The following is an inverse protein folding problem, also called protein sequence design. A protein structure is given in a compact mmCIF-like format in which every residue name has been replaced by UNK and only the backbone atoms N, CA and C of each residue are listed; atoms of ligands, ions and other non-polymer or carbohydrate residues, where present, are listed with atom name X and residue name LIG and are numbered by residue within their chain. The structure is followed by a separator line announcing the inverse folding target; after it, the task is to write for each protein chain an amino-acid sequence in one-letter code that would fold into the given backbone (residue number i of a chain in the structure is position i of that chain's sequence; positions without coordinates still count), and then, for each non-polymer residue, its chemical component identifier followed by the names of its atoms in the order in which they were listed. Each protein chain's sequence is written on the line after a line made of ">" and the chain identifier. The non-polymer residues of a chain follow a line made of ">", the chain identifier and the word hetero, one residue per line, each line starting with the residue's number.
data_IF_716989624470
#
_entry.id   IF_716989624470
#
_cell.length_a   1.000
_cell.length_b   1.000
_cell.length_c   1.000
_cell.angle_alpha   90.00
_cell.angle_beta   90.00
_cell.angle_gamma   90.00
#
_symmetry.space_group_name_H-M   'P 1'
#
loop_
_entity.id
_entity.type
_entity.pdbx_description
1 polymer ?
#
# COMPACT_ATOMS: atom_id res chain seq x y z
N UNK A 1 55.26 -55.89 3.65
CA UNK A 1 55.56 -54.55 3.25
C UNK A 1 54.99 -54.48 1.89
N UNK A 2 53.75 -54.01 2.29
CA UNK A 2 52.84 -53.40 1.08
C UNK A 2 52.29 -52.13 1.56
N UNK A 3 52.59 -51.09 -0.21
CA UNK A 3 52.37 -50.10 0.41
C UNK A 3 51.34 -49.94 -0.07
N UNK A 4 50.14 -49.06 0.47
CA UNK A 4 48.88 -48.76 0.38
C UNK A 4 48.53 -46.97 -0.26
N UNK A 5 48.44 -47.01 -1.22
CA UNK A 5 48.07 -45.78 -2.09
C UNK A 5 46.72 -44.99 -1.94
N UNK A 6 46.83 -43.82 -1.07
CA UNK A 6 45.86 -42.82 -0.28
C UNK A 6 45.74 -42.16 -1.86
N UNK A 7 44.20 -42.43 -2.36
CA UNK A 7 43.48 -41.33 -3.19
C UNK A 7 43.22 -40.10 -2.79
N UNK A 8 43.23 -39.19 -2.97
CA UNK A 8 43.08 -37.82 -2.63
C UNK A 8 41.79 -37.80 -3.46
N UNK A 9 40.96 -37.46 -2.90
CA UNK A 9 39.21 -37.55 -4.04
C UNK A 9 39.61 -35.83 -3.81
N UNK A 10 39.46 -35.24 -4.69
CA UNK A 10 38.82 -33.88 -4.97
C UNK A 10 37.23 -33.45 -4.27
N UNK A 11 37.15 -32.85 -3.22
CA UNK A 11 35.97 -32.38 -3.55
C UNK A 11 35.83 -30.63 -4.32
N UNK A 12 35.00 -30.95 -5.19
CA UNK A 12 34.43 -29.61 -5.68
C UNK A 12 33.74 -28.64 -5.18
N UNK A 13 34.43 -27.52 -4.28
CA UNK A 13 33.11 -26.85 -3.97
C UNK A 13 32.97 -26.02 -4.67
N UNK A 14 31.69 -25.94 -4.98
CA UNK A 14 30.69 -24.92 -5.49
C UNK A 14 30.74 -23.33 -4.92
N UNK A 15 31.09 -22.68 -5.38
CA UNK A 15 31.23 -21.74 -4.96
C UNK A 15 30.15 -20.95 -5.62
N UNK A 16 28.86 -20.34 -4.93
CA UNK A 16 27.57 -19.90 -5.37
C UNK A 16 28.30 -17.99 -5.70
N UNK A 17 28.89 -17.83 -6.52
CA UNK A 17 28.48 -16.37 -6.32
C UNK A 17 27.35 -15.54 -6.24
N UNK A 18 27.60 -15.18 -5.76
CA UNK A 18 26.06 -14.20 -4.96
C UNK A 18 26.72 -12.98 -5.81
N UNK A 19 26.18 -12.66 -7.20
CA UNK A 19 26.28 -11.58 -7.72
C UNK A 19 25.34 -10.33 -6.70
N UNK A 20 26.03 -9.76 -5.86
CA UNK A 20 25.38 -8.54 -5.80
C UNK A 20 25.29 -7.25 -6.61
N UNK A 21 23.93 -7.03 -7.34
CA UNK A 21 23.54 -5.92 -8.36
C UNK A 21 24.20 -4.97 -7.14
N UNK A 22 24.54 -3.88 -7.55
CA UNK A 22 24.56 -2.76 -7.07
C UNK A 22 23.87 -1.85 -8.23
N UNK A 23 22.57 -2.08 -7.89
CA UNK A 23 21.82 -0.76 -8.42
C UNK A 23 22.24 0.67 -7.99
N UNK A 24 23.30 0.98 -8.71
CA UNK A 24 22.96 2.43 -9.69
C UNK A 24 21.71 3.33 -9.08
N UNK A 25 21.47 4.29 -8.59
CA UNK A 25 20.47 5.13 -8.67
C UNK A 25 20.63 5.29 -10.10
N UNK A 26 19.24 5.17 -10.60
CA UNK A 26 18.59 5.85 -11.92
C UNK A 26 18.76 7.08 -11.94
N UNK A 27 19.55 8.04 -13.01
CA UNK A 27 19.29 9.29 -13.04
C UNK A 27 17.54 9.31 -13.56
N UNK A 28 16.59 10.37 -12.90
CA UNK A 28 15.81 11.19 -13.67
C UNK A 28 14.35 10.44 -13.30
N UNK A 29 13.96 10.16 -12.41
CA UNK A 29 12.56 9.72 -12.28
C UNK A 29 12.54 11.57 -11.64
N UNK A 30 11.78 12.09 -12.68
CA UNK A 30 11.04 13.78 -11.70
C UNK A 30 9.84 13.20 -11.30
N UNK A 31 9.73 13.67 -10.16
CA UNK A 31 8.15 13.29 -9.34
C UNK A 31 7.54 14.30 -10.05
N UNK A 32 6.06 14.11 -10.07
CA UNK A 32 5.22 14.82 -11.01
C UNK A 32 5.00 16.38 -9.85
N UNK A 33 4.76 17.21 -10.49
CA UNK A 33 4.93 18.13 -9.84
C UNK A 33 3.59 18.48 -8.68
N UNK A 34 3.78 18.91 -7.41
CA UNK A 34 3.22 18.97 -6.78
C UNK A 34 1.43 19.85 -6.90
N UNK A 35 1.92 20.80 -7.81
CA UNK A 35 0.80 21.47 -8.35
C UNK A 35 -0.35 20.56 -9.01
N UNK A 36 -0.03 19.57 -9.17
CA UNK A 36 -0.73 19.00 -10.06
C UNK A 36 -1.88 18.45 -9.19
N UNK A 37 -1.75 18.05 -7.92
CA UNK A 37 -2.01 17.34 -7.04
C UNK A 37 -3.19 18.61 -6.41
N UNK A 38 -3.09 19.98 -5.94
CA UNK A 38 -3.80 20.80 -5.58
C UNK A 38 -5.10 21.02 -5.85
N UNK A 39 -5.73 20.53 -7.32
CA UNK A 39 -7.14 20.54 -7.28
C UNK A 39 -7.54 19.26 -7.93
N UNK A 40 -9.25 19.19 -7.91
CA UNK A 40 -9.81 18.20 -8.85
C UNK A 40 -9.33 17.50 -9.82
N UNK A 41 -8.98 16.34 -10.34
CA UNK A 41 -9.21 16.19 -11.72
C UNK A 41 -9.97 15.84 -12.42
N UNK A 42 -10.62 14.58 -12.18
CA UNK A 42 -11.46 14.07 -12.42
C UNK A 42 -12.45 13.42 -11.86
N UNK A 43 -13.73 13.95 -11.45
CA UNK A 43 -14.63 13.76 -11.15
C UNK A 43 -15.72 12.40 -11.39
N UNK A 44 -15.56 10.97 -10.78
CA UNK A 44 -16.23 9.91 -11.70
C UNK A 44 -17.16 9.75 -10.52
N UNK A 45 -18.66 9.53 -10.90
CA UNK A 45 -19.52 9.21 -10.71
C UNK A 45 -19.33 7.37 -9.91
N UNK A 46 -19.36 6.96 -9.32
CA UNK A 46 -19.97 5.55 -8.46
C UNK A 46 -20.62 5.29 -8.12
N UNK A 47 -21.57 6.27 -7.81
CA UNK A 47 -23.29 5.73 -7.10
C UNK A 47 -23.84 6.92 -7.11
N UNK A 48 -25.18 6.97 -7.06
CA UNK A 48 -25.97 8.47 -6.63
C UNK A 48 -25.12 8.98 -5.74
N UNK A 49 -24.68 10.68 -6.10
CA UNK A 49 -24.81 11.50 -5.28
C UNK A 49 -23.14 11.06 -4.69
N UNK A 50 -22.04 9.97 -5.24
CA UNK A 50 -21.11 9.99 -4.85
C UNK A 50 -20.05 9.83 -5.78
N UNK A 51 -18.97 10.64 -5.69
CA UNK A 51 -18.12 10.77 -6.87
C UNK A 51 -16.71 10.77 -6.74
N UNK A 52 -15.91 10.23 -7.16
CA UNK A 52 -14.24 9.95 -6.41
C UNK A 52 -13.64 10.90 -7.53
N UNK A 53 -12.43 11.47 -6.99
CA UNK A 53 -11.51 11.95 -7.74
C UNK A 53 -10.49 11.48 -8.29
N UNK A 54 -10.15 10.90 -9.19
CA UNK A 54 -9.32 10.34 -10.20
C UNK A 54 -8.33 10.78 -11.20
N UNK A 55 -7.10 10.52 -10.93
CA UNK A 55 -6.07 11.43 -11.50
C UNK A 55 -5.36 10.24 -12.63
N UNK A 56 -5.84 10.09 -13.92
CA UNK A 56 -5.01 9.35 -15.11
C UNK A 56 -3.73 10.42 -15.77
N UNK A 57 -2.59 9.42 -16.14
CA UNK A 57 -1.87 9.96 -16.88
C UNK A 57 -1.43 8.65 -17.67
N UNK A 58 -0.49 9.50 -18.76
CA UNK A 58 -0.31 8.34 -19.79
C UNK A 58 -1.41 7.43 -20.95
N UNK A 59 -0.97 6.23 -21.42
CA UNK A 59 -1.94 5.68 -22.44
C UNK A 59 -1.24 4.34 -22.77
N UNK A 60 -2.33 3.69 -23.07
CA UNK A 60 -1.82 2.03 -22.64
C UNK A 60 -2.79 1.01 -21.80
N UNK A 61 -2.13 -0.07 -22.25
CA UNK A 61 -3.08 -1.08 -21.42
C UNK A 61 -2.46 -2.68 -21.04
N UNK A 62 -2.41 -3.10 -19.78
CA UNK A 62 -3.87 -2.90 -18.47
C UNK A 62 -2.90 -1.70 -18.03
N UNK A 63 -4.28 -0.65 -17.49
CA UNK A 63 -3.90 0.33 -16.65
C UNK A 63 -3.54 -0.56 -15.54
N UNK A 64 -2.36 0.89 -14.75
CA UNK A 64 -1.96 0.80 -13.32
C UNK A 64 -2.79 1.87 -12.62
N UNK A 65 -3.67 1.48 -11.52
CA UNK A 65 -4.11 1.86 -10.56
C UNK A 65 -3.82 1.97 -9.08
N UNK A 66 -3.67 3.12 -8.58
CA UNK A 66 -3.01 3.07 -7.39
C UNK A 66 -4.21 3.45 -5.98
N UNK A 67 -4.27 2.57 -5.14
CA UNK A 67 -4.47 2.84 -3.78
C UNK A 67 -3.74 3.02 -2.67
N UNK A 68 -3.97 4.18 -1.98
CA UNK A 68 -3.27 4.99 -1.09
C UNK A 68 -3.58 4.32 0.41
N UNK A 69 -2.50 4.75 1.65
CA UNK A 69 -2.56 4.58 2.55
C UNK A 69 -3.50 4.94 3.73
N UNK A 70 -3.86 4.84 4.94
CA UNK A 70 -4.61 5.46 5.55
C UNK A 70 -4.43 7.04 5.61
N UNK A 71 -5.79 7.80 5.25
CA UNK A 71 -4.88 9.12 5.08
C UNK A 71 -4.76 9.87 4.39
N UNK A 72 -4.09 8.71 3.18
CA UNK A 72 -3.39 9.29 2.15
C UNK A 72 -4.55 9.60 0.52
N UNK A 73 -3.87 10.17 -0.15
CA UNK A 73 -4.34 10.16 -1.84
C UNK A 73 -3.57 10.35 -2.51
N UNK A 74 -4.12 10.91 -3.96
CA UNK A 74 -3.81 10.85 -5.36
C UNK A 74 -1.74 11.21 -5.03
N UNK A 75 -1.68 12.11 -4.52
CA UNK A 75 -0.09 12.88 -4.04
C UNK A 75 0.70 11.99 -3.45
N UNK A 76 0.33 10.66 -2.91
CA UNK A 76 1.82 9.58 -2.33
C UNK A 76 2.02 9.07 -3.23
N UNK A 77 1.84 8.87 -4.52
CA UNK A 77 1.83 8.68 -5.61
C UNK A 77 2.71 9.32 -6.52
N UNK A 78 3.50 10.31 -6.42
CA UNK A 78 3.36 11.18 -7.35
C UNK A 78 5.37 10.80 -7.88
N UNK A 79 6.24 10.26 -6.79
CA UNK A 79 7.57 9.50 -7.18
C UNK A 79 7.58 8.61 -8.27
N UNK A 80 5.85 7.64 -8.47
CA UNK A 80 5.98 6.27 -9.07
C UNK A 80 5.11 6.77 -10.44
N UNK A 81 4.04 7.19 -9.74
CA UNK A 81 3.16 7.63 -11.22
C UNK A 81 3.66 8.23 -12.52
N UNK A 82 3.90 9.38 -12.81
CA UNK A 82 4.45 9.84 -13.57
C UNK A 82 5.62 9.03 -14.50
N UNK A 83 6.42 8.04 -13.76
CA UNK A 83 7.47 6.74 -14.41
C UNK A 83 6.55 6.04 -14.92
N UNK A 84 5.84 5.12 -14.61
CA UNK A 84 4.89 4.35 -15.18
C UNK A 84 4.32 4.66 -15.87
N UNK A 85 3.69 5.96 -16.02
CA UNK A 85 2.67 6.21 -17.22
C UNK A 85 3.64 6.97 -18.59
N UNK A 86 4.63 5.87 -18.59
CA UNK A 86 5.61 6.40 -19.91
C UNK A 86 5.85 4.98 -20.46
N UNK A 87 4.77 3.66 -19.92
CA UNK A 87 4.71 2.72 -20.76
C UNK A 87 3.18 1.99 -20.33
N UNK A 88 2.37 2.73 -19.81
CA UNK A 88 0.53 2.45 -19.94
C UNK A 88 0.26 3.58 -19.28
N UNK A 89 -1.53 3.80 -19.20
CA UNK A 89 -1.62 4.54 -18.65
C UNK A 89 -1.83 4.45 -17.29
N UNK A 90 -1.85 5.26 -16.04
CA UNK A 90 -1.25 4.92 -14.56
C UNK A 90 -2.55 6.05 -14.12
N UNK A 91 -3.03 5.89 -13.39
CA UNK A 91 -4.45 6.46 -12.43
C UNK A 91 -3.83 5.93 -10.63
N UNK A 92 -4.15 7.23 -9.86
CA UNK A 92 -4.39 7.09 -8.83
C UNK A 92 -5.62 7.91 -8.59
N UNK A 93 -6.50 7.85 -7.39
CA UNK A 93 -7.80 8.40 -6.84
C UNK A 93 -7.89 8.68 -5.27
N UNK A 94 -8.84 9.37 -5.18
CA UNK A 94 -9.23 9.39 -3.45
C UNK A 94 -10.40 9.31 -3.05
N UNK A 95 -10.40 8.31 -2.17
CA UNK A 95 -11.29 7.28 -1.70
C UNK A 95 -12.21 8.38 -1.24
N UNK A 96 -13.52 7.79 -1.06
CA UNK A 96 -14.62 8.51 -0.13
C UNK A 96 -14.47 9.19 0.83
N UNK A 97 -14.64 10.77 0.95
CA UNK A 97 -14.62 11.72 2.02
C UNK A 97 -13.00 12.10 1.91
N UNK A 98 -12.32 10.99 1.29
CA UNK A 98 -10.40 11.94 1.51
C UNK A 98 -11.05 12.89 0.01
N UNK A 99 -9.55 14.05 0.50
CA UNK A 99 -9.26 15.04 -0.33
C UNK A 99 -10.18 15.70 -1.26
N UNK A 100 -10.26 15.34 -2.78
CA UNK A 100 -11.40 15.93 -3.60
C UNK A 100 -12.19 15.29 -3.75
N UNK A 101 -12.41 13.86 -3.53
CA UNK A 101 -13.43 13.21 -3.67
C UNK A 101 -14.75 13.60 -2.52
N UNK A 102 -15.94 13.35 -2.92
CA UNK A 102 -17.40 13.53 -2.56
C UNK A 102 -17.42 13.08 -1.15
N UNK A 103 -18.24 14.00 -0.15
CA UNK A 103 -18.19 13.83 1.36
C UNK A 103 -20.05 12.53 1.62
N UNK A 104 -19.75 11.84 1.78
CA UNK A 104 -20.85 10.39 2.25
C UNK A 104 -20.70 10.04 3.50
N UNK A 105 -21.68 9.98 4.39
CA UNK A 105 -22.00 9.41 5.79
C UNK A 105 -22.32 7.90 5.58
N UNK A 106 -21.44 6.98 6.15
CA UNK A 106 -20.68 5.75 5.52
C UNK A 106 -19.76 5.20 6.46
N UNK A 107 -19.82 3.87 7.11
CA UNK A 107 -18.62 3.15 7.60
C UNK A 107 -17.80 3.22 6.52
N UNK A 108 -16.09 3.25 7.06
CA UNK A 108 -15.00 3.34 5.86
C UNK A 108 -14.58 2.29 5.91
N UNK A 109 -15.08 0.78 5.85
CA UNK A 109 -15.24 -0.26 5.55
C UNK A 109 -14.00 -1.08 5.01
N UNK A 110 -13.38 -1.99 4.50
CA UNK A 110 -12.47 -2.25 3.47
C UNK A 110 -13.86 -2.98 2.21
N UNK A 111 -14.38 -3.26 2.71
CA UNK A 111 -15.86 -3.37 1.78
C UNK A 111 -16.30 -2.71 1.03
N UNK A 112 -16.70 -1.36 1.57
CA UNK A 112 -17.32 0.03 0.92
C UNK A 112 -16.24 0.39 0.32
N UNK A 113 -14.70 0.31 0.68
CA UNK A 113 -13.73 0.62 -0.57
C UNK A 113 -13.48 -0.39 -1.44
N UNK A 114 -13.69 -1.44 -1.57
CA UNK A 114 -13.80 -2.01 -2.66
C UNK A 114 -14.52 -2.08 -3.47
N UNK A 115 -16.05 -2.26 -2.91
CA UNK A 115 -17.45 -1.48 -3.54
C UNK A 115 -17.42 -0.47 -4.30
N UNK A 116 -16.62 0.60 -3.77
CA UNK A 116 -16.06 1.98 -4.67
C UNK A 116 -15.50 1.53 -5.88
N UNK A 117 -13.89 1.29 -5.52
CA UNK A 117 -13.26 0.63 -6.57
C UNK A 117 -13.39 -0.30 -7.99
N UNK A 118 -14.34 -1.20 -7.82
CA UNK A 118 -15.07 -1.63 -8.50
C UNK A 118 -16.06 -0.64 -9.68
N UNK A 119 -16.60 0.25 -8.82
CA UNK A 119 -17.59 1.38 -9.56
C UNK A 119 -16.51 1.84 -10.34
N UNK A 120 -15.81 2.63 -9.53
CA UNK A 120 -14.89 3.38 -10.28
C UNK A 120 -14.04 2.73 -11.38
N UNK A 121 -13.57 1.55 -11.73
CA UNK A 121 -12.82 0.82 -12.67
C UNK A 121 -13.63 0.46 -14.00
N UNK A 122 -15.19 0.59 -13.50
CA UNK A 122 -16.60 0.22 -14.56
C UNK A 122 -16.55 1.70 -15.24
N UNK A 123 -16.80 2.34 -14.49
CA UNK A 123 -17.18 3.95 -14.80
C UNK A 123 -16.42 5.02 -15.29
N UNK A 124 -15.20 4.55 -15.06
CA UNK A 124 -13.95 5.73 -15.74
C UNK A 124 -13.57 4.81 -17.19
N UNK A 125 -13.80 3.32 -17.40
CA UNK A 125 -13.31 2.83 -18.64
C UNK A 125 -12.13 2.70 -18.48
N UNK A 126 -11.62 1.93 -17.08
CA UNK A 126 -10.40 1.70 -16.58
C UNK A 126 -9.50 0.22 -17.42
N UNK A 127 -10.21 -0.38 -18.30
CA UNK A 127 -10.11 -1.96 -18.91
C UNK A 127 -10.81 -2.79 -18.07
N UNK A 128 -10.93 -4.13 -18.70
CA UNK A 128 -11.42 -4.99 -18.34
C UNK A 128 -10.39 -5.66 -16.99
N UNK A 129 -9.22 -5.47 -17.27
CA UNK A 129 -8.21 -6.34 -16.33
C UNK A 129 -7.30 -5.33 -16.21
N UNK A 130 -7.03 -4.94 -15.11
CA UNK A 130 -5.97 -4.06 -14.20
C UNK A 130 -5.21 -4.61 -13.26
N UNK A 131 -4.03 -3.74 -13.07
CA UNK A 131 -2.60 -3.67 -12.32
C UNK A 131 -3.32 -2.97 -11.45
N UNK A 132 -3.75 -3.62 -10.29
CA UNK A 132 -4.02 -3.05 -8.78
C UNK A 132 -2.53 -2.87 -8.06
N UNK A 133 -2.56 -1.76 -7.98
CA UNK A 133 -1.05 -1.45 -6.96
C UNK A 133 -1.63 -0.51 -5.45
N UNK A 134 -1.72 -0.90 -3.41
CA UNK A 134 -1.79 -1.08 -3.10
C UNK A 134 -0.82 -0.34 -2.40
N UNK A 135 -0.94 0.78 -1.39
CA UNK A 135 -0.28 1.08 -0.21
C UNK A 135 -0.83 0.67 1.10
N UNK A 136 -0.19 0.12 2.36
CA UNK A 136 -1.11 -0.10 3.37
C UNK A 136 -2.12 -0.35 3.49
N UNK A 137 -2.76 0.75 3.93
CA UNK A 137 -4.26 0.30 4.00
C UNK A 137 -4.97 -0.11 2.79
N UNK A 138 -4.10 0.94 1.15
CA UNK A 138 -5.02 0.41 -0.26
C UNK A 138 -4.41 -0.64 -0.23
N UNK A 139 -3.22 -1.60 0.93
CA UNK A 139 -2.57 -2.94 0.16
C UNK A 139 -3.85 -3.95 0.78
N UNK A 140 -4.24 -3.51 1.87
CA UNK A 140 -5.63 -4.29 2.24
C UNK A 140 -6.51 -4.62 0.94
N UNK A 141 -7.20 -3.38 0.85
CA UNK A 141 -8.21 -3.06 -0.02
C UNK A 141 -7.77 -3.95 -1.24
N UNK A 142 -6.62 -3.88 -2.43
CA UNK A 142 -6.26 -4.20 -2.90
C UNK A 142 -6.42 -5.70 -3.26
N UNK A 143 -6.26 -6.11 -1.48
CA UNK A 143 -5.69 -8.08 -1.29
C UNK A 143 -7.42 -8.02 -1.16
N UNK A 144 -8.44 -7.82 -0.76
CA UNK A 144 -9.60 -8.07 -0.99
C UNK A 144 -10.24 -7.70 -2.02
N UNK A 145 -10.29 -6.82 -2.86
CA UNK A 145 -10.25 -6.67 -4.18
C UNK A 145 -10.14 -8.10 -4.95
N UNK A 146 -8.37 -8.49 -4.82
CA UNK A 146 -7.79 -9.38 -5.43
C UNK A 146 -8.99 -10.89 -5.16
N UNK A 147 -9.42 -11.23 -3.71
CA UNK A 147 -10.05 -12.14 -3.41
C UNK A 147 -11.70 -12.21 -4.19
N UNK A 148 -12.59 -10.86 -4.30
CA UNK A 148 -13.12 -11.18 -4.36
C UNK A 148 -13.54 -10.78 -5.92
N UNK A 149 -12.89 -10.36 -6.88
CA UNK A 149 -12.63 -9.56 -8.31
C UNK A 149 -11.15 -10.06 -8.75
N UNK A 150 -10.86 -11.53 -8.86
CA UNK A 150 -9.67 -11.94 -9.27
C UNK A 150 -10.06 -11.78 -11.04
N UNK A 151 -10.92 -12.13 -11.60
CA UNK A 151 -11.11 -11.92 -13.07
C UNK A 151 -11.17 -10.55 -13.37
N UNK A 152 -10.74 -9.58 -12.44
CA UNK A 152 -10.58 -7.94 -13.10
C UNK A 152 -9.37 -7.49 -12.58
N UNK A 153 -8.20 -8.58 -12.78
CA UNK A 153 -6.85 -8.04 -12.15
C UNK A 153 -5.98 -8.75 -13.12
N UNK A 154 -5.54 -7.85 -14.25
CA UNK A 154 -3.85 -8.43 -14.83
C UNK A 154 -2.75 -8.51 -13.62
N UNK A 155 -2.86 -8.14 -12.58
CA UNK A 155 -1.71 -8.35 -11.72
C UNK A 155 -1.92 -7.43 -10.53
N UNK A 156 -1.01 -7.63 -9.66
CA UNK A 156 -1.17 -7.18 -8.52
C UNK A 156 0.15 -6.95 -8.02
N UNK A 157 0.55 -5.48 -7.25
CA UNK A 157 1.44 -4.70 -6.50
C UNK A 157 1.38 -4.43 -5.40
N UNK A 158 1.61 -4.98 -4.16
CA UNK A 158 0.90 -4.70 -2.52
C UNK A 158 2.54 -3.96 -1.48
N UNK A 159 2.08 -2.66 -1.62
CA UNK A 159 3.99 -1.92 -1.08
C UNK A 159 3.43 -1.63 0.51
N UNK A 160 4.40 -2.15 1.47
CA UNK A 160 4.38 -3.08 2.61
C UNK A 160 2.40 -2.74 3.31
N UNK A 161 1.78 -3.96 2.32
CA UNK A 161 0.32 -3.87 3.29
C UNK A 161 0.19 -4.44 4.82
N UNK A 162 -1.34 -3.50 4.58
CA UNK A 162 -1.76 -3.59 5.94
C UNK A 162 -1.82 -5.57 6.28
N UNK A 163 -1.46 -5.57 7.25
CA UNK A 163 -1.55 -7.44 7.71
C UNK A 163 -2.96 -6.94 9.05
N UNK A 164 -3.52 -7.71 8.51
CA UNK A 164 -5.29 -8.31 9.49
C UNK A 164 -4.46 -9.15 10.06
N UNK A 165 -4.65 -9.37 11.42
CA UNK A 165 -3.90 -10.86 12.32
C UNK A 165 -5.29 -10.74 13.24
N UNK A 166 -5.46 -12.30 13.41
CA UNK A 166 -5.85 -12.68 14.82
C UNK A 166 -4.85 -12.70 16.01
N UNK A 167 -5.60 -11.68 16.92
CA UNK A 167 -4.26 -11.82 18.24
C UNK A 167 -4.62 -13.36 18.71
N UNK A 168 -3.77 -14.06 18.48
CA UNK A 168 -3.31 -15.64 19.19
C UNK A 168 -2.68 -15.63 19.91
N UNK A 169 -2.79 -16.45 21.32
CA UNK A 169 -2.23 -16.26 22.62
C UNK A 169 -0.45 -16.08 22.76
N UNK A 170 0.44 -16.87 21.40
CA UNK A 170 1.42 -16.99 22.15
C UNK A 170 2.81 -16.34 21.17
N UNK A 171 2.33 -15.22 21.01
CA UNK A 171 3.00 -13.60 20.15
C UNK A 171 2.31 -12.52 20.54
N UNK A 172 1.70 -12.83 21.89
CA UNK A 172 1.08 -11.47 22.58
C UNK A 172 1.34 -10.48 23.44
N UNK A 173 2.63 -10.53 24.02
CA UNK A 173 3.17 -9.38 24.68
C UNK A 173 3.87 -8.46 23.90
N UNK A 174 4.78 -8.74 22.85
CA UNK A 174 5.27 -8.34 22.25
C UNK A 174 4.46 -7.12 21.14
N UNK A 175 3.72 -7.83 20.51
CA UNK A 175 2.32 -7.62 20.13
C UNK A 175 1.59 -6.38 20.84
N UNK A 176 1.08 -6.84 22.14
CA UNK A 176 0.68 -6.11 22.67
C UNK A 176 1.24 -4.62 23.33
N UNK A 177 2.00 -4.61 23.20
CA UNK A 177 3.00 -3.14 23.32
C UNK A 177 3.12 -2.62 21.85
N UNK A 178 3.16 -2.88 20.82
CA UNK A 178 3.08 -2.58 19.96
C UNK A 178 1.62 -2.17 19.44
N UNK A 179 0.65 -3.01 20.22
CA UNK A 179 -1.26 -2.74 19.71
C UNK A 179 -1.10 -1.27 21.03
N UNK A 180 -0.76 -1.43 21.65
CA UNK A 180 -0.42 -0.17 22.91
C UNK A 180 -0.88 1.33 22.06
N UNK A 181 0.19 1.23 21.28
CA UNK A 181 0.89 2.16 20.43
C UNK A 181 -0.07 2.92 19.39
N UNK A 182 -0.44 1.50 18.87
CA UNK A 182 -2.08 1.67 17.80
C UNK A 182 -2.88 2.30 18.57
N UNK A 183 -3.49 1.57 20.11
CA UNK A 183 -4.38 1.85 20.61
C UNK A 183 -4.60 3.51 20.65
N UNK A 184 -2.55 4.07 21.34
CA UNK A 184 -2.61 5.58 21.66
C UNK A 184 -3.07 6.52 20.27
N UNK A 185 -2.52 5.72 19.54
CA UNK A 185 -2.80 6.52 17.77
C UNK A 185 -4.16 6.40 17.41
N UNK A 186 -5.28 5.52 18.12
CA UNK A 186 -6.56 5.71 18.12
C UNK A 186 -7.73 6.45 18.82
N UNK A 187 -7.00 6.57 19.93
CA UNK A 187 -7.50 7.36 20.84
C UNK A 187 -7.12 8.90 20.19
N UNK A 188 -6.14 9.20 19.98
CA UNK A 188 -5.76 10.48 19.43
C UNK A 188 -6.79 10.55 18.13
N UNK A 189 -6.77 10.01 17.51
CA UNK A 189 -7.59 10.04 15.96
C UNK A 189 -9.24 10.36 16.17
N UNK A 190 -9.79 9.55 17.53
CA UNK A 190 -11.01 9.85 18.03
C UNK A 190 -11.05 11.14 18.78
N UNK A 191 -10.14 11.78 19.26
CA UNK A 191 -9.99 13.25 19.74
C UNK A 191 -10.24 14.38 18.77
N UNK A 192 -9.36 13.78 17.43
CA UNK A 192 -9.12 14.79 16.38
C UNK A 192 -10.77 14.83 16.06
N UNK A 193 -11.59 13.42 15.42
CA UNK A 193 -12.51 13.31 14.71
C UNK A 193 -13.94 14.38 16.33
N UNK A 194 -13.97 13.70 17.16
CA UNK A 194 -14.56 14.67 18.06
C UNK A 194 -14.32 16.41 18.07
N UNK A 195 -13.69 16.55 18.28
CA UNK A 195 -13.00 18.11 18.10
C UNK A 195 -13.34 18.39 16.91
N UNK A 196 -13.17 17.56 15.50
CA UNK A 196 -13.63 18.03 14.10
C UNK A 196 -15.60 18.49 14.13
N UNK A 197 -15.54 17.38 15.10
CA UNK A 197 -17.69 17.58 14.67
C UNK A 197 -18.02 18.84 15.80
N UNK A 198 -17.79 18.88 16.49
CA UNK A 198 -18.12 20.16 17.85
C UNK A 198 -17.81 21.35 17.19
N UNK A 199 -17.04 21.96 16.04
CA UNK A 199 -16.40 22.70 15.63
C UNK A 199 -16.23 23.13 14.16
N UNK A 200 -16.25 23.65 13.26
CA UNK A 200 -15.20 23.50 12.47
C UNK A 200 -14.06 23.98 12.54
N UNK A 201 -12.84 23.35 12.83
CA UNK A 201 -11.62 23.08 13.21
C UNK A 201 -10.97 24.74 12.48
N UNK A 202 -10.06 25.03 12.75
CA UNK A 202 -8.73 25.86 12.28
C UNK A 202 -7.83 24.84 12.28
N UNK A 203 -7.18 25.17 11.13
CA UNK A 203 -5.44 24.41 11.00
C UNK A 203 -4.76 24.14 12.47
N UNK A 204 -4.64 25.32 12.99
CA UNK A 204 -4.20 25.50 14.19
C UNK A 204 -4.71 24.56 15.55
N UNK A 205 -5.74 24.62 15.68
CA UNK A 205 -6.36 23.66 16.26
C UNK A 205 -5.87 21.91 15.91
N UNK A 206 -6.01 21.79 14.59
CA UNK A 206 -5.72 20.26 14.72
C UNK A 206 -3.81 20.16 14.66
N UNK A 207 -3.07 20.83 14.83
CA UNK A 207 -1.83 20.78 14.60
C UNK A 207 -1.64 20.77 16.29
N UNK A 208 -2.46 21.55 17.13
CA UNK A 208 -1.95 21.42 18.62
C UNK A 208 -2.81 20.14 19.12
N UNK A 209 -3.72 19.36 18.52
CA UNK A 209 -3.81 18.25 18.72
C UNK A 209 -3.44 16.95 18.41
N UNK A 210 -2.25 17.61 17.65
CA UNK A 210 -1.71 16.71 16.45
C UNK A 210 -2.20 16.02 15.74
N UNK A 211 -3.26 16.16 15.04
CA UNK A 211 -4.06 15.80 14.37
C UNK A 211 -3.57 15.28 12.85
N UNK A 212 -2.74 16.32 12.49
CA UNK A 212 -1.85 16.55 10.89
C UNK A 212 -0.21 16.48 11.08
N UNK A 213 0.12 15.55 9.79
CA UNK A 213 0.87 15.23 9.74
C UNK A 213 2.51 16.52 10.00
N UNK A 214 2.84 16.12 10.87
CA UNK A 214 4.35 17.36 10.91
C UNK A 214 4.67 17.45 8.90
N UNK A 215 5.00 18.91 9.09
CA UNK A 215 5.74 19.68 7.76
C UNK A 215 6.83 18.75 8.07
N UNK A 216 7.66 18.33 6.87
CA UNK A 216 9.30 18.60 6.85
C UNK A 216 9.64 19.70 6.75
N UNK A 217 10.66 20.11 7.62
CA UNK A 217 11.48 21.82 7.41
C UNK A 217 12.29 21.61 5.94
N UNK A 218 12.42 20.61 5.47
CA UNK A 218 12.91 21.09 4.11
C UNK A 218 12.35 20.73 3.13
N UNK A 219 11.00 20.47 3.15
CA UNK A 219 9.71 20.71 1.84
C UNK A 219 10.54 21.79 1.42
N UNK A 220 10.21 21.96 -0.22
CA UNK A 220 10.77 22.99 -0.93
C UNK A 220 9.03 23.77 -0.75
N UNK A 221 9.27 24.96 -1.18
CA UNK A 221 8.09 26.18 -1.44
C UNK A 221 6.83 25.18 -2.03
N UNK A 222 6.94 24.54 -3.11
CA UNK A 222 6.22 23.97 -3.99
C UNK A 222 5.20 23.01 -2.95
N UNK A 223 6.39 21.85 -2.34
CA UNK A 223 5.95 20.73 -1.68
C UNK A 223 4.99 21.35 -0.67
N UNK A 224 5.05 22.46 0.26
CA UNK A 224 4.82 23.34 1.69
C UNK A 224 3.20 23.89 0.93
N UNK A 225 3.63 24.33 -0.54
CA UNK A 225 2.21 25.01 -0.99
C UNK A 225 1.01 23.51 -1.03
N UNK A 226 1.10 22.53 -1.17
CA UNK A 226 0.75 21.45 -1.46
C UNK A 226 0.33 20.67 -0.42
N UNK A 227 1.23 20.55 0.75
CA UNK A 227 1.29 20.09 2.15
C UNK A 227 -0.46 20.86 2.90
N UNK A 228 -0.10 22.42 2.64
CA UNK A 228 -1.21 23.42 2.80
C UNK A 228 -2.64 23.13 2.43
N UNK A 229 -2.25 23.35 0.88
CA UNK A 229 -3.59 22.77 0.58
C UNK A 229 -4.68 21.63 0.69
N UNK A 230 -3.40 20.15 1.19
CA UNK A 230 -4.11 19.17 2.06
C UNK A 230 -4.34 19.18 3.15
N UNK A 231 -3.72 20.00 4.01
CA UNK A 231 -4.02 20.18 5.55
C UNK A 231 -5.53 20.81 5.49
N UNK A 232 -6.06 21.61 4.54
CA UNK A 232 -7.35 22.42 4.72
C UNK A 232 -8.45 21.28 3.92
N UNK A 233 -8.01 20.45 3.72
CA UNK A 233 -8.97 19.36 3.19
C UNK A 233 -9.11 18.44 4.15
N UNK A 234 -8.07 17.93 4.56
CA UNK A 234 -8.04 16.96 6.16
C UNK A 234 -8.53 17.81 7.14
N UNK A 235 -8.67 18.73 7.51
CA UNK A 235 -9.37 19.58 8.31
C UNK A 235 -11.25 19.26 8.59
N UNK A 236 -11.46 19.07 7.42
CA UNK A 236 -13.10 18.17 7.43
C UNK A 236 -13.33 17.66 7.93
N UNK A 237 -14.45 17.78 9.19
CA UNK A 237 -15.13 16.48 9.75
C UNK A 237 -14.82 15.49 9.25
N UNK A 238 -15.65 15.12 8.15
CA UNK A 238 -15.60 14.19 7.11
C UNK A 238 -14.57 13.17 6.53
N UNK A 239 -13.58 13.60 6.96
CA UNK A 239 -12.35 13.35 6.39
C UNK A 239 -11.68 12.77 7.92
N UNK A 240 -11.57 13.02 8.91
CA UNK A 240 -11.16 12.46 10.38
C UNK A 240 -12.11 11.85 10.90
N UNK A 241 -13.79 11.69 10.86
CA UNK A 241 -14.32 11.05 11.25
C UNK A 241 -14.17 9.09 10.20
N UNK A 242 -14.10 9.50 8.63
CA UNK A 242 -13.59 8.19 7.89
C UNK A 242 -12.15 7.67 8.27
N UNK A 243 -11.41 8.70 8.47
CA UNK A 243 -9.49 8.30 9.20
C UNK A 243 -9.18 7.48 10.44
N UNK A 244 -11.01 8.06 11.39
CA UNK A 244 -10.80 7.37 12.76
C UNK A 244 -11.55 5.99 12.39
N UNK A 245 -13.15 5.97 11.13
CA UNK A 245 -13.55 4.77 10.71
C UNK A 245 -12.83 3.57 10.78
N UNK A 246 -11.70 3.69 9.58
CA UNK A 246 -11.01 3.32 8.97
C UNK A 246 -10.15 2.15 10.22
N UNK A 247 -9.29 3.36 11.06
CA UNK A 247 -8.83 2.67 11.87
C UNK A 247 -9.39 1.78 13.00
N UNK A 248 -11.01 2.15 13.34
CA UNK A 248 -11.61 1.48 14.26
C UNK A 248 -11.80 -0.39 13.35
N UNK A 249 -12.26 0.05 11.82
CA UNK A 249 -12.33 -1.44 11.36
C UNK A 249 -10.99 -2.41 10.94
N UNK A 250 -10.07 -1.32 11.23
CA UNK A 250 -8.38 -1.94 11.19
C UNK A 250 -8.09 -3.19 12.31
N UNK A 251 -8.33 -2.37 13.47
CA UNK A 251 -7.57 -2.30 14.59
C UNK A 251 -8.00 -2.82 15.76
N UNK A 252 -9.46 -2.80 16.09
CA UNK A 252 -10.02 -2.83 16.59
C UNK A 252 -10.73 -4.06 16.47
N UNK A 253 -10.52 -5.04 17.35
CA UNK A 253 -11.09 -6.50 17.79
C UNK A 253 -13.19 -6.36 17.77
N UNK A 254 -13.77 -6.92 17.06
CA UNK A 254 -15.16 -6.84 17.35
C UNK A 254 -15.50 -8.54 17.97
N UNK A 255 -14.81 -9.43 18.29
CA UNK A 255 -15.05 -10.96 18.08
C UNK A 255 -14.02 -11.41 19.23
N UNK A 256 -14.36 -12.89 19.92
CA UNK A 256 -13.89 -13.49 21.00
C UNK A 256 -12.57 -14.42 20.15
N UNK A 257 -12.57 -14.06 18.83
CA UNK A 257 -11.41 -14.53 18.21
C UNK A 257 -10.29 -13.33 18.01
N UNK A 258 -10.49 -12.26 18.04
CA UNK A 258 -9.62 -11.26 18.60
C UNK A 258 -9.45 -10.20 17.22
N UNK A 259 -10.32 -10.68 15.80
CA UNK A 259 -10.25 -10.05 14.40
C UNK A 259 -11.04 -8.87 14.75
N UNK A 260 -10.45 -7.61 13.77
CA UNK A 260 -11.03 -6.62 13.76
C UNK A 260 -12.34 -7.04 12.52
N UNK A 261 -13.39 -5.89 12.20
CA UNK A 261 -14.16 -6.10 11.18
C UNK A 261 -13.47 -6.47 9.69
N UNK A 262 -11.90 -5.69 9.33
CA UNK A 262 -11.95 -6.02 8.32
C UNK A 262 -11.56 -7.23 8.07
N UNK A 263 -10.65 -7.33 9.42
CA UNK A 263 -9.60 -8.78 9.47
C UNK A 263 -9.98 -9.94 9.55
N UNK A 264 -11.70 -10.16 9.99
CA UNK A 264 -12.64 -11.10 10.07
C UNK A 264 -12.88 -11.30 7.80
N UNK A 265 -13.50 -10.03 8.00
CA UNK A 265 -13.41 -10.18 6.05
C UNK A 265 -12.43 -10.05 4.91
N UNK A 266 -11.57 -10.05 5.38
CA UNK A 266 -10.38 -10.59 4.61
C UNK A 266 -9.83 -12.39 5.31
N UNK A 267 -10.29 -12.53 6.52
CA UNK A 267 -10.76 -14.34 6.34
C UNK A 267 -11.52 -14.96 5.94
N UNK A 268 -12.54 -14.52 5.93
CA UNK A 268 -13.47 -14.88 5.25
C UNK A 268 -13.31 -14.94 3.61
N UNK A 269 -12.85 -13.78 2.99
CA UNK A 269 -12.81 -14.26 1.79
C UNK A 269 -11.68 -14.69 0.97
N UNK A 270 -10.96 -14.89 2.12
CA UNK A 270 -9.34 -15.51 1.62
C UNK A 270 -9.10 -16.73 0.89
N UNK A 271 -8.59 -16.78 -0.47
CA UNK A 271 -8.45 -17.62 -1.61
C UNK A 271 -7.23 -17.21 -2.03
N UNK A 272 -6.82 -18.31 -3.00
CA UNK A 272 -5.47 -18.56 -3.70
C UNK A 272 -5.67 -17.39 -5.14
N UNK A 273 -4.56 -16.82 -5.01
CA UNK A 273 -5.05 -16.05 -6.37
C UNK A 273 -4.38 -16.66 -7.71
N UNK A 274 -4.36 -18.20 -7.82
CA UNK A 274 -4.06 -18.87 -8.90
C UNK A 274 -2.20 -18.12 -9.33
N UNK A 275 -2.88 -18.34 -10.74
CA UNK A 275 -1.17 -17.55 -11.73
C UNK A 275 -1.67 -16.30 -11.58
N UNK A 276 -2.18 -15.07 -11.09
CA UNK A 276 -1.66 -14.05 -10.93
C UNK A 276 -0.27 -13.77 -10.46
N UNK A 277 0.05 -12.54 -11.61
CA UNK A 277 1.19 -11.98 -11.49
C UNK A 277 1.13 -11.14 -10.28
N UNK A 278 1.87 -11.19 -9.27
CA UNK A 278 1.82 -10.68 -8.10
C UNK A 278 3.16 -10.62 -7.52
N UNK A 279 3.67 -9.04 -7.19
CA UNK A 279 4.85 -8.65 -6.82
C UNK A 279 4.21 -7.99 -5.00
N UNK A 280 4.76 -8.57 -4.03
CA UNK A 280 4.38 -7.54 -2.79
C UNK A 280 5.76 -7.05 -2.09
N UNK A 281 6.12 -6.00 -2.00
CA UNK A 281 7.49 -5.19 -1.23
C UNK A 281 7.22 -4.77 0.33
N UNK A 282 8.07 -5.53 1.39
CA UNK A 282 8.01 -5.40 2.08
C UNK A 282 8.98 -4.52 3.27
N UNK A 283 9.05 -3.65 3.91
CA UNK A 283 9.61 -2.45 4.40
C UNK A 283 10.40 -3.18 5.30
N UNK A 284 11.78 -3.01 5.37
CA UNK A 284 12.98 -3.46 6.72
C UNK A 284 13.23 -2.28 7.01
N UNK A 285 11.91 -1.82 8.36
CA UNK A 285 12.76 -0.25 8.52
C UNK A 285 14.07 0.18 9.01
N UNK A 286 14.39 -1.17 9.32
CA UNK A 286 15.82 -1.09 10.19
C UNK A 286 17.03 -1.04 9.63
N UNK A 287 16.62 -1.51 8.24
CA UNK A 287 17.31 -1.08 7.12
C UNK A 287 17.84 0.36 6.09
N UNK A 288 16.58 1.11 6.86
CA UNK A 288 16.44 2.06 5.90
C UNK A 288 17.53 3.27 6.52
N UNK A 289 18.02 3.87 5.34
CA UNK A 289 18.61 4.95 5.56
C UNK A 289 18.75 6.02 6.99
N UNK A 290 17.20 6.24 6.91
CA UNK A 290 16.47 7.13 7.97
C UNK A 290 16.56 6.39 9.34
N UNK A 291 16.68 5.53 9.66
CA UNK A 291 16.96 4.61 10.99
C UNK A 291 17.85 4.70 11.80
N UNK A 292 17.77 5.57 12.69
CA UNK A 292 19.24 5.65 13.80
C UNK A 292 18.69 4.31 14.90
N UNK A 293 20.17 4.01 15.59
CA UNK A 293 20.24 3.27 16.66
C UNK A 293 20.08 1.74 16.15
N UNK A 294 19.75 1.04 17.29
CA UNK A 294 20.06 -0.25 16.91
C UNK A 294 18.85 -0.85 17.54
N UNK A 295 17.82 -1.71 16.89
CA UNK A 295 16.35 -2.25 17.22
C UNK A 295 16.25 -2.86 18.19
N UNK A 296 15.02 -2.93 19.30
CA UNK A 296 15.32 -3.58 20.57
C UNK A 296 14.65 -5.49 19.95
N UNK A 297 14.72 -5.96 21.13
CA UNK A 297 14.50 -7.65 20.50
C UNK A 297 13.25 -7.78 19.78
N UNK A 298 12.19 -7.16 20.99
CA UNK A 298 10.87 -6.60 20.37
C UNK A 298 10.25 -6.19 18.99
N UNK A 299 11.23 -4.69 18.55
CA UNK A 299 11.16 -4.63 17.40
C UNK A 299 11.74 -5.68 16.48
N UNK A 300 12.93 -6.51 16.66
CA UNK A 300 12.86 -7.45 15.87
C UNK A 300 12.27 -8.64 15.63
N UNK A 301 11.45 -9.46 16.49
CA UNK A 301 10.41 -10.30 16.97
C UNK A 301 9.10 -9.73 15.69
N UNK A 302 9.07 -8.44 16.18
CA UNK A 302 7.57 -7.69 15.38
C UNK A 302 8.17 -8.03 13.67
N UNK A 303 9.51 -7.61 13.22
CA UNK A 303 9.80 -7.40 12.02
C UNK A 303 9.90 -8.88 11.70
N UNK A 304 10.44 -9.71 12.01
CA UNK A 304 10.40 -11.16 11.57
C UNK A 304 9.17 -11.81 11.61
N UNK A 305 8.08 -11.09 12.34
CA UNK A 305 6.59 -12.01 12.39
C UNK A 305 5.80 -11.14 11.28
N UNK A 306 6.34 -9.95 11.07
CA UNK A 306 5.42 -9.33 9.92
C UNK A 306 6.04 -9.73 8.65
N UNK A 307 7.40 -10.09 8.08
CA UNK A 307 8.10 -10.55 7.12
C UNK A 307 7.15 -12.18 6.83
N UNK A 308 6.78 -12.91 7.72
CA UNK A 308 6.34 -14.23 8.02
C UNK A 308 5.25 -14.13 7.16
N UNK A 309 3.92 -13.43 7.67
CA UNK A 309 2.77 -13.22 7.05
C UNK A 309 3.09 -12.31 5.53
N UNK A 310 3.93 -11.40 5.79
CA UNK A 310 4.13 -10.76 4.00
C UNK A 310 4.47 -12.53 3.20
N UNK A 311 6.17 -13.17 3.59
CA UNK A 311 5.61 -14.21 2.56
C UNK A 311 4.68 -15.30 2.60
N UNK A 312 3.48 -15.25 3.18
CA UNK A 312 2.60 -16.22 3.41
C UNK A 312 1.43 -15.92 2.35
N UNK A 313 1.83 -14.15 2.53
CA UNK A 313 0.74 -13.88 1.58
C UNK A 313 0.96 -13.46 0.20
N UNK A 314 2.46 -13.37 -0.07
CA UNK A 314 2.83 -13.70 -1.35
C UNK A 314 2.91 -15.21 -2.28
N UNK A 315 2.91 -15.79 -1.25
CA UNK A 315 2.51 -17.10 -1.63
C UNK A 315 0.91 -17.85 -2.30
N UNK A 316 0.38 -16.87 -1.91
CA UNK A 316 -1.38 -16.98 -2.46
C UNK A 316 -1.22 -16.55 -3.88
N UNK A 317 -0.41 -16.50 -4.36
CA UNK A 317 -0.44 -16.60 -6.04
C UNK A 317 1.17 -17.45 -6.20
N UNK A 318 1.01 -18.49 -6.97
CA UNK A 318 1.95 -19.59 -8.02
C UNK A 318 3.03 -18.12 -8.48
N UNK A 319 3.02 -16.99 -9.00
CA UNK A 319 3.54 -16.15 -9.19
C UNK A 319 4.21 -15.25 -8.38
N UNK A 320 3.82 -15.27 -7.09
CA UNK A 320 4.27 -14.36 -5.99
C UNK A 320 5.41 -14.27 -5.63
N UNK A 321 5.77 -13.13 -5.79
CA UNK A 321 7.08 -12.78 -5.53
C UNK A 321 7.58 -11.92 -4.65
N UNK A 322 8.30 -12.19 -3.10
CA UNK A 322 8.37 -11.28 -1.94
C UNK A 322 9.84 -10.47 -2.62
N UNK A 323 9.43 -8.99 -2.31
CA UNK A 323 11.05 -8.02 -2.12
C UNK A 323 10.98 -7.60 -0.77
N UNK A 324 12.04 -7.41 -0.37
CA UNK A 324 12.47 -6.80 0.72
C UNK A 324 12.65 -5.31 0.51
N UNK A 325 12.54 -4.33 1.18
CA UNK A 325 12.92 -2.68 0.91
C UNK A 325 13.64 -2.71 1.70
N UNK A 326 14.95 -1.64 1.71
CA UNK A 326 15.72 -1.16 2.94
C UNK A 326 15.15 0.60 3.18
N UNK A 327 13.56 0.30 3.30
CA UNK A 327 12.69 1.71 3.86
C UNK A 327 12.17 1.83 4.96
N UNK A 328 11.63 2.95 5.47
CA UNK A 328 10.11 3.00 6.44
C UNK A 328 9.03 2.43 5.61
N UNK A 329 7.73 2.57 5.76
CA UNK A 329 6.21 2.49 5.49
C UNK A 329 6.31 2.88 3.84
N UNK A 330 6.86 3.87 3.82
CA UNK A 330 6.39 5.18 2.65
C UNK A 330 7.37 4.83 1.43
N UNK A 331 7.46 2.83 1.32
CA UNK A 331 8.27 2.81 0.22
C UNK A 331 8.38 3.20 -1.07
N UNK A 332 7.21 3.91 -1.43
CA UNK A 332 7.02 4.48 -2.67
C UNK A 332 7.47 5.94 -2.48
N UNK A 333 7.96 6.53 -2.00
CA UNK A 333 8.62 8.01 -1.54
C UNK A 333 10.28 7.32 -1.09
N UNK A 334 10.23 6.90 -0.26
CA UNK A 334 11.58 6.68 0.22
C UNK A 334 12.49 5.55 -0.88
N UNK A 335 11.62 4.15 -1.81
CA UNK A 335 12.59 3.86 -2.83
C UNK A 335 11.84 3.51 -4.04
N UNK A 336 11.13 4.61 -4.52
CA UNK A 336 9.89 4.43 -5.54
C UNK A 336 10.96 3.99 -6.96
N UNK A 337 11.89 3.51 -6.39
CA UNK A 337 12.58 2.42 -7.41
C UNK A 337 12.16 0.76 -8.19
N UNK A 338 12.24 0.59 -6.83
CA UNK A 338 11.84 -0.98 -6.27
C UNK A 338 10.00 -1.30 -6.59
N UNK A 339 9.48 -0.31 -6.17
CA UNK A 339 7.77 0.01 -6.63
C UNK A 339 7.71 0.16 -8.32
N UNK A 340 8.51 1.09 -9.06
CA UNK A 340 8.42 1.28 -10.25
C UNK A 340 8.81 -0.81 -11.14
N UNK A 341 9.84 -0.92 -10.93
CA UNK A 341 10.88 -2.62 -10.79
C UNK A 341 9.69 -3.49 -10.65
N UNK A 342 8.63 -3.55 -9.65
CA UNK A 342 7.55 -4.36 -9.56
C UNK A 342 6.55 -4.46 -10.28
N UNK A 343 5.66 -2.91 -10.66
CA UNK A 343 4.89 -2.49 -11.69
C UNK A 343 5.15 -3.26 -12.74
N UNK A 344 6.50 -2.90 -13.53
CA UNK A 344 6.63 -3.09 -14.34
C UNK A 344 7.13 -5.22 -14.78
N UNK A 345 7.68 -5.37 -13.90
CA UNK A 345 7.66 -7.27 -14.01
C UNK A 345 6.16 -7.04 -13.68
N UNK A 346 5.50 -7.22 -13.08
CA UNK A 346 3.75 -7.14 -13.17
C UNK A 346 3.35 -7.22 -14.53
N UNK A 347 3.81 -6.04 -15.16
CA UNK A 347 3.08 -5.88 -16.62
C UNK A 347 3.70 -6.29 -17.57
N UNK A 348 4.91 -6.65 -17.64
CA UNK A 348 6.20 -7.89 -18.53
C UNK A 348 5.14 -9.51 -18.21
N UNK A 349 5.05 -9.89 -17.17
CA UNK A 349 4.08 -11.03 -17.02
C UNK A 349 2.69 -10.93 -17.39
N UNK A 350 1.63 -10.02 -17.29
CA UNK A 350 0.35 -10.12 -18.17
C UNK A 350 0.45 -9.63 -19.16
N UNK A 351 1.43 -9.01 -19.92
CA UNK A 351 1.57 -9.19 -21.35
C UNK A 351 2.09 -10.96 -21.87
N UNK A 352 3.22 -11.12 -21.29
CA UNK A 352 3.34 -12.51 -21.72
C UNK A 352 1.76 -13.84 -21.83
N UNK A 353 1.23 -13.14 -20.63
CA UNK A 353 -0.22 -14.25 -20.19
C UNK A 353 -0.89 -14.22 -21.67
N UNK A 354 -1.29 -13.21 -22.13
CA UNK A 354 -2.14 -12.50 -22.94
C UNK A 354 -1.78 -13.32 -24.49
N UNK A 355 -0.49 -13.51 -24.60
CA UNK A 355 0.06 -13.75 -26.00
C UNK A 355 0.05 -15.55 -26.14
N UNK A 356 -0.20 -16.02 -25.08
CA UNK A 356 -0.13 -17.88 -25.02
C UNK A 356 -1.93 -18.09 -24.93
N UNK A 357 -2.53 -16.79 -24.78
CA UNK A 357 -3.92 -17.27 -24.81
C UNK A 357 -4.49 -17.39 -26.05
N UNK A 358 -3.90 -16.63 -27.29
CA UNK A 358 -4.40 -15.77 -28.32
C UNK A 358 -3.97 -17.24 -29.12
N UNK A 359 -2.87 -17.77 -29.35
CA UNK A 359 -2.30 -18.49 -29.89
C UNK A 359 -2.51 -20.06 -29.25
N UNK A 360 -3.64 -20.32 -28.79
CA UNK A 360 -4.13 -21.97 -28.21
C UNK A 360 -4.86 -22.33 -29.36
N UNK A 361 -4.74 -22.99 -30.07
CA UNK A 361 -5.84 -23.83 -30.90
C UNK A 361 -7.53 -23.95 -30.56
#
# INVERSE_FOLDING_TARGET
>A
MRKGKFRVGALLSSVLLFTTVILGQTPGSKDLPPSAYMHPQQLVSVAPGRRLNLYCIGEGSPTVLFDSGLGDGTSSWRSVQGVVAKTTRACSYDRANYFYSDTVQRNATAQAAVDDLLALVNSANLGEHIVLVGHSRGGLNARLFAYEHLDRLAGLVLVDPTITQRLTSASTQDYVRQYESYLMRGQQLRECYEAASQHALRIDDLDSLHCLDDVDPKSTSEERALIDAMRLLEARPSFQATLFSERQHLFYPIDAAGDSTDGALIAQHRRSMGDLPFVLIAADWFKSASFKGKPSREQISFLQWNMGQMRELAGESHRGQLVVAASKHYVQLERPDLVIDAIERVLQQAHGSQSHAVNSP
#
